data_IF_725243394641
#
_entry.id   IF_725243394641
#
_cell.length_a   1.000
_cell.length_b   1.000
_cell.length_c   1.000
_cell.angle_alpha   90.00
_cell.angle_beta   90.00
_cell.angle_gamma   90.00
#
_symmetry.space_group_name_H-M   'P 1'
#
loop_
_entity.id
_entity.type
_entity.pdbx_description
1 polymer ?
#
# COMPACT_ATOMS: atom_id res chain seq x y z
N UNK A 1 46.97 0.50 -9.20
CA UNK A 1 45.27 0.69 -8.33
C UNK A 1 44.37 0.44 -10.10
N UNK A 2 44.56 1.27 -11.22
CA UNK A 2 44.27 0.90 -12.56
C UNK A 2 43.96 -0.48 -12.55
N UNK A 3 44.13 -1.27 -12.37
CA UNK A 3 43.41 -2.90 -12.67
C UNK A 3 42.40 -3.37 -11.79
N UNK A 4 42.66 -3.33 -10.00
CA UNK A 4 41.66 -3.36 -9.22
C UNK A 4 40.38 -2.61 -9.82
N UNK A 5 40.40 -1.21 -10.10
CA UNK A 5 39.08 -0.08 -10.84
C UNK A 5 38.21 -1.42 -12.05
N UNK A 6 39.31 -1.54 -12.66
CA UNK A 6 38.30 -2.37 -13.83
C UNK A 6 37.94 -3.41 -13.21
N UNK A 7 38.94 -4.24 -12.63
CA UNK A 7 38.31 -5.44 -11.83
C UNK A 7 36.47 -5.33 -10.79
N UNK A 8 36.51 -4.34 -10.41
CA UNK A 8 35.04 -3.80 -9.60
C UNK A 8 33.89 -2.95 -10.68
N UNK A 9 34.59 -2.36 -11.05
CA UNK A 9 33.53 -2.41 -12.46
C UNK A 9 33.36 -3.29 -13.13
N UNK A 10 33.64 -4.17 -13.68
CA UNK A 10 33.59 -5.85 -14.18
C UNK A 10 31.94 -6.67 -13.34
N UNK A 11 32.95 -6.39 -12.19
CA UNK A 11 31.85 -7.08 -11.40
C UNK A 11 30.99 -6.19 -10.92
N UNK A 12 30.88 -5.46 -11.05
CA UNK A 12 29.65 -4.45 -11.11
C UNK A 12 28.89 -4.62 -12.13
N UNK A 13 28.96 -4.71 -13.17
CA UNK A 13 28.40 -5.17 -14.60
C UNK A 13 27.94 -6.57 -14.24
N UNK A 14 28.83 -7.44 -14.03
CA UNK A 14 28.58 -8.73 -13.60
C UNK A 14 26.86 -8.83 -12.84
N UNK A 15 27.02 -8.40 -11.74
CA UNK A 15 26.03 -7.83 -10.30
C UNK A 15 24.33 -7.76 -10.99
N UNK A 16 25.07 -6.43 -11.63
CA UNK A 16 23.88 -5.72 -12.59
C UNK A 16 23.21 -6.72 -13.52
N UNK A 17 23.26 -7.87 -14.22
CA UNK A 17 22.88 -8.52 -14.97
C UNK A 17 21.94 -9.81 -14.25
N UNK A 18 21.83 -9.86 -12.84
CA UNK A 18 21.15 -10.92 -12.14
C UNK A 18 21.19 -12.26 -12.23
N UNK A 19 20.19 -12.76 -12.96
CA UNK A 19 19.88 -13.89 -13.26
C UNK A 19 20.57 -14.36 -14.91
N UNK A 20 21.16 -13.23 -15.91
CA UNK A 20 21.31 -12.82 -16.73
C UNK A 20 20.32 -12.83 -17.93
N UNK A 21 21.07 -12.15 -19.25
CA UNK A 21 20.39 -11.44 -20.49
C UNK A 21 19.15 -12.48 -20.72
N UNK A 22 19.47 -13.67 -20.55
CA UNK A 22 18.02 -14.88 -20.85
C UNK A 22 16.83 -14.26 -20.12
N UNK A 23 17.28 -14.68 -19.03
CA UNK A 23 16.21 -14.26 -18.08
C UNK A 23 15.96 -12.98 -17.97
N UNK A 24 16.50 -11.87 -18.24
CA UNK A 24 15.83 -10.43 -18.34
C UNK A 24 14.85 -10.15 -19.52
N UNK A 25 15.13 -10.56 -20.70
CA UNK A 25 14.43 -10.85 -21.84
C UNK A 25 13.60 -11.78 -21.45
N UNK A 26 13.13 -12.80 -21.10
CA UNK A 26 11.96 -13.45 -19.95
C UNK A 26 11.33 -13.04 -19.64
N UNK A 27 11.71 -12.14 -18.47
CA UNK A 27 10.94 -11.22 -17.80
C UNK A 27 10.15 -9.74 -18.65
N UNK A 28 11.01 -9.00 -19.98
CA UNK A 28 10.50 -8.42 -20.54
C UNK A 28 9.38 -8.55 -20.98
N UNK A 29 9.33 -10.01 -21.76
CA UNK A 29 8.29 -10.69 -22.76
C UNK A 29 7.28 -11.12 -22.25
N UNK A 30 7.21 -11.00 -20.89
CA UNK A 30 5.92 -10.96 -19.54
C UNK A 30 5.53 -9.88 -19.40
N UNK A 31 6.09 -8.62 -20.00
CA UNK A 31 5.52 -7.19 -19.70
C UNK A 31 6.09 -6.47 -18.37
N UNK A 32 6.72 -7.24 -17.90
CA UNK A 32 7.52 -6.92 -16.42
C UNK A 32 8.62 -6.05 -16.46
N UNK A 33 9.30 -5.19 -15.92
CA UNK A 33 10.25 -4.76 -15.46
C UNK A 33 10.95 -5.45 -15.44
N UNK A 34 12.59 -5.42 -14.33
CA UNK A 34 13.36 -5.68 -14.00
C UNK A 34 13.48 -5.06 -12.44
N UNK A 35 14.23 -5.94 -11.47
CA UNK A 35 14.10 -5.33 -10.31
C UNK A 35 14.91 -3.42 -10.21
N UNK A 36 15.92 -3.27 -10.95
CA UNK A 36 16.81 -2.33 -10.92
C UNK A 36 15.57 -1.50 -12.09
N UNK A 37 15.29 -2.05 -13.00
CA UNK A 37 14.75 -0.71 -13.93
C UNK A 37 13.25 -0.20 -13.00
N UNK A 38 13.05 -1.29 -12.69
CA UNK A 38 11.56 -0.44 -11.63
C UNK A 38 12.38 0.65 -10.79
N UNK A 39 13.49 0.32 -9.77
CA UNK A 39 14.15 1.35 -8.94
C UNK A 39 14.67 3.15 -10.13
N UNK A 40 14.63 2.92 -11.09
CA UNK A 40 15.07 3.59 -11.80
C UNK A 40 14.34 4.27 -12.48
N UNK A 41 12.89 3.91 -12.41
CA UNK A 41 11.70 4.75 -12.46
C UNK A 41 11.19 5.29 -11.34
N UNK A 42 11.20 4.80 -10.12
CA UNK A 42 10.27 4.91 -9.09
C UNK A 42 11.40 6.12 -8.37
N UNK A 43 12.79 5.77 -8.32
CA UNK A 43 13.46 6.99 -7.95
C UNK A 43 13.76 8.54 -8.75
N UNK A 44 14.11 8.94 -8.24
CA UNK A 44 14.80 10.20 -8.95
C UNK A 44 15.97 10.03 -9.55
N UNK A 45 16.54 10.57 -10.61
CA UNK A 45 17.62 10.48 -11.49
C UNK A 45 18.99 10.56 -10.84
N UNK A 46 20.05 9.60 -10.95
CA UNK A 46 21.05 9.27 -9.71
C UNK A 46 21.03 9.52 -8.50
N UNK A 47 19.54 9.83 -7.86
CA UNK A 47 19.52 9.50 -6.40
C UNK A 47 20.20 7.93 -5.47
N UNK A 48 19.94 6.77 -6.13
CA UNK A 48 19.68 5.64 -5.96
C UNK A 48 21.37 4.91 -5.42
N UNK A 49 21.50 5.10 -4.26
CA UNK A 49 22.71 4.56 -3.73
C UNK A 49 22.64 2.71 -3.04
N UNK A 50 23.10 2.09 -3.90
CA UNK A 50 22.65 0.28 -3.61
C UNK A 50 24.03 0.55 -2.45
N UNK A 51 23.33 -0.81 -1.62
CA UNK A 51 24.01 -1.77 -0.71
C UNK A 51 23.92 -3.31 -0.61
N UNK A 52 24.76 -3.68 -0.54
CA UNK A 52 24.77 -5.13 -0.51
C UNK A 52 24.84 -5.84 -2.27
N UNK A 53 25.59 -5.21 -2.88
CA UNK A 53 25.59 -5.38 -3.94
C UNK A 53 25.99 -7.06 -4.20
N UNK A 54 27.38 -7.23 -3.63
CA UNK A 54 27.61 -8.53 -3.78
C UNK A 54 27.96 -9.98 -2.68
N UNK A 55 26.48 -9.11 -1.62
CA UNK A 55 26.33 -10.38 -1.10
C UNK A 55 25.83 -11.67 -1.83
N UNK A 56 26.09 -12.99 -1.24
CA UNK A 56 25.58 -14.06 -1.74
C UNK A 56 25.34 -14.98 -1.10
N UNK A 57 24.25 -16.18 -0.65
CA UNK A 57 24.01 -17.25 0.51
C UNK A 57 24.86 -17.97 0.67
N UNK A 58 24.59 -18.43 1.62
CA UNK A 58 25.67 -19.40 2.46
C UNK A 58 25.46 -20.92 2.48
N UNK A 59 23.90 -20.83 1.77
CA UNK A 59 23.51 -22.79 2.02
C UNK A 59 24.67 -23.08 1.08
N UNK A 60 25.15 -24.58 1.20
CA UNK A 60 25.55 -25.40 0.73
C UNK A 60 24.65 -26.76 0.12
N UNK A 61 23.58 -26.77 0.38
CA UNK A 61 22.64 -28.06 0.53
C UNK A 61 22.27 -28.03 -0.68
N UNK A 62 21.36 -28.78 -1.35
CA UNK A 62 20.92 -29.28 -2.87
C UNK A 62 21.56 -28.27 -4.10
N UNK A 63 22.60 -28.54 -3.90
CA UNK A 63 23.72 -27.84 -5.07
C UNK A 63 23.95 -26.62 -5.22
N UNK A 64 23.55 -25.75 -3.94
CA UNK A 64 23.00 -24.26 -4.16
C UNK A 64 24.56 -23.55 -4.06
N UNK A 65 25.56 -24.49 -3.74
CA UNK A 65 26.84 -23.63 -3.78
C UNK A 65 27.73 -23.46 -5.18
N UNK A 66 27.11 -23.88 -6.03
CA UNK A 66 27.14 -23.84 -7.81
C UNK A 66 26.28 -22.70 -8.59
N UNK A 67 25.18 -22.42 -7.45
CA UNK A 67 24.39 -21.10 -7.92
C UNK A 67 24.35 -20.15 -7.44
N UNK A 68 25.94 -19.22 -7.23
CA UNK A 68 25.70 -18.15 -6.17
C UNK A 68 25.52 -17.01 -7.40
N UNK A 69 24.46 -15.95 -6.80
CA UNK A 69 24.58 -15.20 -7.92
C UNK A 69 24.81 -13.93 -6.97
N UNK A 70 25.20 -12.90 -7.47
CA UNK A 70 25.85 -11.37 -6.35
C UNK A 70 24.67 -10.69 -6.30
N UNK A 71 24.29 -10.24 -4.68
CA UNK A 71 22.84 -9.71 -4.47
C UNK A 71 21.70 -10.51 -4.12
N UNK A 72 21.88 -12.11 -4.15
CA UNK A 72 21.09 -12.85 -3.37
C UNK A 72 19.65 -12.71 -3.91
N UNK A 73 19.28 -11.88 -5.10
CA UNK A 73 17.89 -11.72 -5.70
C UNK A 73 16.87 -10.77 -5.24
N UNK A 74 17.94 -9.72 -4.12
CA UNK A 74 17.29 -8.65 -3.79
C UNK A 74 17.71 -7.65 -4.28
N UNK A 75 17.99 -6.45 -4.14
CA UNK A 75 18.03 -5.02 -5.04
C UNK A 75 17.77 -3.92 -3.72
N UNK A 76 18.90 -3.85 -2.52
CA UNK A 76 18.65 -2.83 -1.67
C UNK A 76 19.38 -1.41 -1.74
N UNK A 77 18.47 -0.45 -1.33
CA UNK A 77 19.34 0.93 -0.86
C UNK A 77 18.50 1.58 -0.40
N UNK A 78 18.91 2.94 -0.89
CA UNK A 78 17.94 4.37 -0.53
C UNK A 78 18.29 5.07 -1.61
N UNK A 79 17.34 6.23 -1.64
CA UNK A 79 17.13 6.87 -3.13
C UNK A 79 15.92 8.30 -2.52
N UNK A 80 15.94 8.85 -3.26
CA UNK A 80 15.26 9.88 -3.34
C UNK A 80 14.09 9.96 -4.04
N UNK A 81 12.62 10.10 -3.67
CA UNK A 81 11.40 10.78 -4.55
C UNK A 81 10.75 11.80 -4.25
N UNK A 82 10.78 13.03 -5.41
CA UNK A 82 10.93 14.19 -5.19
C UNK A 82 11.39 15.28 -4.31
N UNK A 83 12.71 14.47 -4.46
CA UNK A 83 14.20 15.27 -3.29
C UNK A 83 14.01 14.65 -2.08
N UNK A 84 13.15 14.00 -1.68
CA UNK A 84 12.80 13.53 -0.01
C UNK A 84 13.40 11.58 -0.13
N UNK A 85 13.66 11.95 0.68
CA UNK A 85 14.53 10.22 1.32
C UNK A 85 13.46 9.05 1.35
N UNK A 86 13.52 7.74 0.93
CA UNK A 86 13.23 6.77 0.67
C UNK A 86 14.17 5.64 1.02
N UNK A 87 13.78 4.69 1.85
CA UNK A 87 14.40 3.27 1.69
C UNK A 87 13.38 2.10 0.48
N UNK A 88 14.60 1.37 -0.14
CA UNK A 88 14.29 0.47 -1.29
C UNK A 88 14.33 -0.77 -1.25
N UNK A 89 13.56 -1.49 -1.38
CA UNK A 89 13.79 -3.12 -1.70
C UNK A 89 13.03 -3.29 -2.97
N UNK A 90 14.00 -4.20 -4.18
CA UNK A 90 13.47 -4.98 -4.98
C UNK A 90 13.91 -6.19 -5.63
N UNK A 91 12.98 -6.90 -5.48
CA UNK A 91 13.39 -8.46 -5.47
C UNK A 91 13.06 -8.50 -7.04
N UNK A 92 14.54 -9.57 -7.12
CA UNK A 92 14.67 -9.93 -8.76
C UNK A 92 14.19 -11.38 -9.14
N UNK A 93 13.56 -11.46 -9.96
CA UNK A 93 12.83 -12.73 -10.04
C UNK A 93 13.90 -13.54 -10.87
N UNK A 94 14.36 -12.95 -11.44
CA UNK A 94 15.96 -13.81 -12.42
C UNK A 94 16.98 -14.59 -11.52
N UNK A 95 16.94 -14.13 -10.43
CA UNK A 95 17.90 -14.58 -9.29
C UNK A 95 16.67 -15.77 -8.69
N UNK A 96 17.15 -16.72 -8.96
CA UNK A 96 16.23 -18.28 -7.99
C UNK A 96 15.05 -17.82 -7.87
N UNK A 97 14.13 -17.18 -8.65
CA UNK A 97 12.85 -16.89 -8.24
C UNK A 97 12.86 -15.87 -7.57
N UNK A 98 13.79 -14.85 -7.20
CA UNK A 98 13.20 -14.11 -6.66
C UNK A 98 13.31 -14.51 -5.07
N UNK A 99 13.70 -15.89 -3.96
CA UNK A 99 13.10 -16.88 -3.37
C UNK A 99 14.16 -15.64 -2.84
N UNK A 100 13.17 -16.16 -1.08
CA UNK A 100 13.86 -15.10 0.38
C UNK A 100 14.50 -16.16 0.46
N UNK A 101 16.14 -16.15 0.70
CA UNK A 101 16.99 -16.77 1.93
C UNK A 101 17.38 -16.34 2.91
N UNK A 102 17.95 -16.64 3.49
CA UNK A 102 18.51 -15.71 4.82
C UNK A 102 19.09 -14.39 4.56
N UNK A 103 20.10 -14.73 3.56
CA UNK A 103 21.13 -13.33 3.66
C UNK A 103 20.10 -12.44 2.49
N UNK A 104 18.88 -12.92 2.00
CA UNK A 104 18.29 -12.07 1.01
C UNK A 104 17.01 -11.57 2.00
N UNK A 105 16.61 -11.67 3.23
CA UNK A 105 16.24 -11.01 4.45
C UNK A 105 17.63 -10.35 5.11
N UNK A 106 18.81 -10.80 5.02
CA UNK A 106 19.44 -10.04 6.20
C UNK A 106 19.77 -8.84 5.26
N UNK A 107 19.32 -8.36 4.06
CA UNK A 107 20.00 -7.08 3.36
C UNK A 107 18.37 -6.51 3.41
N UNK A 108 17.34 -7.35 3.20
CA UNK A 108 16.17 -6.65 4.18
C UNK A 108 15.92 -5.77 5.33
N UNK A 109 16.07 -6.62 6.05
CA UNK A 109 15.83 -6.07 7.76
C UNK A 109 17.33 -5.07 7.96
N UNK A 110 18.55 -5.15 7.10
CA UNK A 110 19.67 -3.90 6.89
C UNK A 110 19.23 -2.62 6.54
N UNK A 111 18.40 -2.62 5.95
CA UNK A 111 17.44 -1.26 4.92
C UNK A 111 16.08 -0.85 6.15
N UNK A 112 15.45 -2.14 6.71
CA UNK A 112 14.28 -1.39 7.31
C UNK A 112 14.94 -0.80 8.98
N UNK A 113 16.33 -1.66 9.35
CA UNK A 113 16.62 -0.94 10.35
C UNK A 113 17.20 0.06 10.27
N UNK A 114 17.45 0.51 9.21
CA UNK A 114 17.97 2.41 8.84
C UNK A 114 16.55 2.97 8.69
N UNK A 115 15.72 2.57 8.30
CA UNK A 115 14.45 3.44 7.95
C UNK A 115 13.84 3.71 9.18
N UNK A 116 13.85 2.31 10.11
CA UNK A 116 13.14 2.74 11.46
C UNK A 116 14.07 4.06 12.16
N UNK A 117 15.63 3.56 11.87
CA UNK A 117 16.46 4.60 12.82
C UNK A 117 16.62 6.20 11.98
N UNK A 118 16.15 6.22 11.26
CA UNK A 118 16.56 7.62 10.44
C UNK A 118 15.27 8.08 9.97
N UNK A 119 14.11 7.63 10.33
CA UNK A 119 12.38 8.11 10.42
C UNK A 119 12.29 8.32 8.58
N UNK A 120 12.90 7.20 8.06
CA UNK A 120 12.68 7.28 6.62
C UNK A 120 11.61 6.12 6.08
N UNK A 121 10.95 6.66 5.10
CA UNK A 121 9.85 6.07 4.45
C UNK A 121 10.26 4.74 4.12
N UNK A 122 9.52 2.93 3.79
CA UNK A 122 10.25 2.18 3.19
C UNK A 122 9.09 1.56 2.27
N UNK A 123 9.59 1.09 0.98
CA UNK A 123 9.02 0.84 -0.63
C UNK A 123 9.49 -0.38 -0.71
N UNK A 124 8.55 -1.55 -0.59
CA UNK A 124 9.07 -2.89 -1.11
C UNK A 124 8.59 -3.31 -2.60
N UNK A 125 9.58 -3.64 -3.74
CA UNK A 125 9.34 -4.04 -4.61
C UNK A 125 9.25 -5.56 -5.05
N UNK A 126 8.46 -6.46 -4.70
CA UNK A 126 8.15 -7.51 -4.26
C UNK A 126 7.38 -7.96 -5.99
N UNK A 127 8.64 -9.40 -5.83
CA UNK A 127 8.46 -10.32 -7.30
C UNK A 127 9.35 -11.64 -7.02
N UNK A 128 8.58 -12.52 -6.15
CA UNK A 128 8.76 -13.55 -5.61
C UNK A 128 8.25 -14.73 -5.22
N UNK A 129 9.01 -16.16 -5.79
CA UNK A 129 8.40 -17.23 -5.39
C UNK A 129 8.09 -17.57 -4.16
N UNK A 130 8.44 -16.91 -3.12
CA UNK A 130 7.96 -17.67 -1.70
C UNK A 130 9.26 -17.78 -1.44
N UNK A 131 9.50 -18.36 -0.39
CA UNK A 131 10.45 -19.20 0.40
C UNK A 131 11.50 -19.71 -0.16
N UNK A 132 13.15 -19.75 -0.37
CA UNK A 132 13.88 -21.10 -1.09
C UNK A 132 13.99 -21.75 0.06
N UNK A 133 12.74 -23.44 -0.45
CA UNK A 133 13.04 -24.14 -0.07
C UNK A 133 14.56 -24.94 0.11
N UNK A 134 15.43 -24.98 -0.68
CA UNK A 134 16.77 -25.24 -0.65
C UNK A 134 17.02 -24.50 1.08
N UNK A 135 16.71 -23.58 1.37
CA UNK A 135 17.75 -23.24 3.01
C UNK A 135 16.64 -23.96 3.75
N UNK A 136 15.35 -24.34 3.58
CA UNK A 136 14.89 -24.70 4.91
C UNK A 136 14.10 -23.68 5.54
N UNK A 137 14.24 -24.12 7.38
CA UNK A 137 14.15 -23.34 8.47
C UNK A 137 14.81 -21.95 8.26
N UNK A 138 16.39 -21.52 7.73
CA UNK A 138 16.51 -20.53 7.47
C UNK A 138 15.73 -19.51 6.71
N UNK A 139 15.12 -20.07 5.58
CA UNK A 139 14.58 -19.13 4.64
C UNK A 139 13.15 -18.55 5.79
N UNK A 140 12.08 -19.31 6.74
CA UNK A 140 11.57 -18.87 7.22
C UNK A 140 11.87 -17.90 8.25
N UNK A 141 13.26 -18.44 8.92
CA UNK A 141 13.65 -17.11 9.95
C UNK A 141 13.65 -16.03 9.63
N UNK A 142 14.47 -15.98 8.63
CA UNK A 142 14.86 -14.89 7.50
C UNK A 142 12.95 -13.89 6.77
N UNK A 143 12.23 -14.70 7.29
CA UNK A 143 10.86 -14.17 6.99
C UNK A 143 10.54 -13.57 8.21
N UNK A 144 10.92 -14.33 9.44
CA UNK A 144 9.77 -13.88 10.51
C UNK A 144 10.85 -12.50 11.05
N UNK A 145 12.11 -12.76 11.02
CA UNK A 145 13.28 -11.08 11.55
C UNK A 145 12.36 -9.85 10.45
N UNK A 146 12.01 -10.76 8.81
CA UNK A 146 11.50 -8.80 8.27
C UNK A 146 9.84 -8.78 8.71
N UNK A 147 9.08 -9.80 8.82
CA UNK A 147 7.61 -9.27 10.03
C UNK A 147 7.92 -8.98 10.95
N UNK A 148 8.90 -8.90 11.69
CA UNK A 148 9.23 -8.33 13.25
C UNK A 148 9.56 -7.15 13.10
N UNK A 149 10.10 -6.52 11.75
CA UNK A 149 10.26 -5.26 11.67
C UNK A 149 9.48 -4.47 11.32
N UNK A 150 8.37 -4.96 9.87
CA UNK A 150 6.89 -4.69 9.83
C UNK A 150 6.42 -3.83 10.78
N UNK A 151 6.00 -4.82 12.05
CA UNK A 151 5.83 -4.63 13.17
C UNK A 151 6.46 -3.42 13.97
N UNK A 152 7.48 -3.43 13.74
CA UNK A 152 7.94 -2.43 14.52
C UNK A 152 8.20 -1.05 13.80
N UNK A 153 8.23 -0.86 12.56
CA UNK A 153 8.04 0.53 12.40
C UNK A 153 6.68 0.68 11.66
N UNK A 154 5.95 -0.07 12.12
CA UNK A 154 3.93 0.55 12.09
C UNK A 154 3.90 1.55 13.17
N UNK A 155 2.82 2.33 12.54
CA UNK A 155 2.58 3.65 12.32
C UNK A 155 4.20 4.78 13.12
N UNK A 156 5.59 4.37 12.59
CA UNK A 156 6.81 4.76 12.75
C UNK A 156 7.21 5.36 11.53
N UNK A 157 6.85 4.65 10.69
CA UNK A 157 7.44 5.32 9.24
C UNK A 157 6.58 4.56 8.43
N UNK A 158 6.11 5.51 6.93
CA UNK A 158 5.03 4.68 6.33
C UNK A 158 5.96 3.24 5.16
N UNK A 159 5.32 2.47 5.50
CA UNK A 159 5.46 1.10 4.76
C UNK A 159 4.62 1.15 3.41
N UNK A 160 5.13 0.81 2.40
CA UNK A 160 4.69 0.73 0.85
C UNK A 160 5.09 -0.58 0.01
N UNK A 161 3.40 -1.44 0.10
CA UNK A 161 4.37 -2.59 -1.00
C UNK A 161 3.93 -2.50 -1.96
N UNK A 162 4.63 -2.80 -3.12
CA UNK A 162 4.51 -2.69 -4.63
C UNK A 162 4.94 -4.63 -5.17
N UNK A 163 3.51 -4.87 -5.27
CA UNK A 163 3.49 -6.15 -6.39
C UNK A 163 3.25 -6.43 -7.67
N UNK A 164 4.82 -6.75 -7.70
CA UNK A 164 4.74 -6.41 -9.41
C UNK A 164 5.28 -8.00 -10.04
N UNK A 165 4.70 -8.97 -8.98
CA UNK A 165 4.93 -10.77 -9.65
C UNK A 165 4.16 -11.17 -8.74
N UNK A 166 4.50 -12.79 -9.05
CA UNK A 166 3.67 -13.66 -7.66
C UNK A 166 4.69 -13.33 -6.59
N UNK A 167 3.82 -13.40 -5.75
CA UNK A 167 3.69 -13.18 -3.92
C UNK A 167 2.90 -14.63 -3.22
N UNK A 168 3.60 -15.60 -3.23
CA UNK A 168 3.22 -16.75 -2.45
C UNK A 168 3.79 -17.44 -0.92
N UNK A 169 2.64 -17.48 -0.11
CA UNK A 169 3.48 -18.78 0.82
C UNK A 169 3.37 -17.48 2.16
N UNK A 170 4.74 -17.41 2.38
CA UNK A 170 5.71 -16.64 3.35
C UNK A 170 5.52 -15.04 2.90
N UNK A 171 5.44 -14.84 1.48
CA UNK A 171 6.27 -13.80 1.05
C UNK A 171 5.19 -12.84 1.12
N UNK A 172 3.19 -13.25 1.43
CA UNK A 172 2.43 -12.36 1.33
C UNK A 172 2.35 -11.73 2.93
N UNK A 173 3.06 -12.47 3.70
CA UNK A 173 2.77 -11.79 5.12
C UNK A 173 3.09 -10.33 5.22
N UNK A 174 4.68 -10.01 5.01
CA UNK A 174 4.95 -9.02 4.77
C UNK A 174 4.41 -7.50 4.35
N UNK A 175 4.01 -7.65 3.16
CA UNK A 175 2.48 -7.01 2.75
C UNK A 175 1.57 -6.75 3.49
N UNK A 176 0.83 -7.45 4.04
CA UNK A 176 -0.12 -7.70 4.50
C UNK A 176 -0.10 -6.68 5.72
N UNK A 177 1.19 -6.67 6.15
CA UNK A 177 1.21 -5.98 7.61
C UNK A 177 2.16 -4.51 7.21
N UNK A 178 1.95 -4.36 6.09
CA UNK A 178 2.29 -2.76 5.51
C UNK A 178 1.16 -1.63 5.68
N UNK A 179 1.22 -0.42 5.01
CA UNK A 179 0.16 0.25 5.17
C UNK A 179 -0.60 0.28 4.39
N UNK A 180 -0.23 0.20 3.02
CA UNK A 180 -0.41 0.11 1.80
C UNK A 180 0.06 -0.84 0.55
N UNK A 181 -0.42 -1.50 0.02
CA UNK A 181 -0.38 -2.97 -0.99
C UNK A 181 -1.36 -2.48 -2.62
N UNK A 182 -0.48 -2.09 -3.13
CA UNK A 182 -0.87 -2.03 -4.82
C UNK A 182 -0.61 -2.93 -5.75
N UNK A 183 -1.03 -3.31 -6.46
CA UNK A 183 -0.69 -4.74 -7.03
C UNK A 183 -1.14 -4.13 -8.69
N UNK A 184 -0.39 -5.02 -9.64
CA UNK A 184 -0.11 -4.69 -11.50
C UNK A 184 -0.97 -6.11 -11.75
N UNK A 185 -2.58 -5.34 -12.35
CA UNK A 185 -3.36 -6.51 -13.08
C UNK A 185 -2.23 -7.24 -13.99
N UNK A 186 -3.04 -8.54 -14.47
CA UNK A 186 -2.22 -9.84 -14.86
C UNK A 186 -1.02 -10.28 -14.74
N UNK A 187 -0.49 -9.46 -13.99
CA UNK A 187 1.43 -10.02 -14.18
C UNK A 187 1.32 -9.90 -12.27
N UNK A 188 0.88 -9.66 -11.49
CA UNK A 188 0.89 -10.11 -10.04
C UNK A 188 0.01 -10.98 -9.49
N UNK A 189 0.16 -11.65 -8.40
CA UNK A 189 -0.85 -12.27 -7.62
C UNK A 189 -0.23 -12.75 -6.25
N UNK A 190 -1.24 -12.50 -5.33
CA UNK A 190 -0.89 -12.93 -3.69
C UNK A 190 -1.93 -14.19 -3.55
N UNK A 191 -1.40 -14.93 -2.81
CA UNK A 191 -2.19 -16.15 -1.47
C UNK A 191 -1.43 -16.69 -0.56
N UNK A 192 -1.77 -17.13 0.10
CA UNK A 192 -1.03 -18.01 1.23
C UNK A 192 -0.73 -19.71 0.72
N UNK A 193 -1.97 -20.10 0.13
CA UNK A 193 -1.84 -21.16 -0.97
C UNK A 193 -2.16 -21.27 -2.07
N UNK A 194 -0.92 -21.99 -3.09
CA UNK A 194 -1.13 -21.15 -4.72
C UNK A 194 -2.17 -22.36 -4.74
N UNK A 195 -2.66 -22.36 -6.31
CA UNK A 195 -3.67 -23.23 -6.52
C UNK A 195 -3.71 -24.83 -7.08
N UNK A 196 -2.50 -25.31 -7.04
CA UNK A 196 -2.08 -26.40 -6.99
C UNK A 196 -2.55 -27.16 -5.36
N UNK A 197 -2.35 -26.83 -4.76
CA UNK A 197 -2.45 -27.38 -3.35
C UNK A 197 -4.32 -27.44 -3.16
N UNK A 198 -4.80 -25.81 -3.57
CA UNK A 198 -6.05 -25.65 -3.68
C UNK A 198 -6.98 -27.22 -3.90
N UNK A 199 -6.37 -27.03 -5.39
CA UNK A 199 -7.22 -28.09 -5.95
C UNK A 199 -6.86 -29.70 -5.36
N UNK A 200 -6.12 -29.47 -4.65
CA UNK A 200 -5.63 -31.57 -4.45
C UNK A 200 -6.68 -31.27 -2.87
N UNK A 201 -6.76 -30.31 -2.13
CA UNK A 201 -7.28 -30.88 -1.17
C UNK A 201 -8.69 -29.93 -0.90
N UNK A 202 -9.36 -28.99 -2.07
CA UNK A 202 -10.84 -28.48 -1.71
C UNK A 202 -11.44 -28.96 -2.81
N UNK A 203 -11.00 -29.38 -4.20
CA UNK A 203 -11.18 -30.02 -5.48
C UNK A 203 -11.71 -28.58 -6.31
N UNK A 204 -11.36 -27.40 -6.11
CA UNK A 204 -11.50 -26.44 -6.68
C UNK A 204 -10.41 -26.25 -7.59
N UNK A 205 -10.92 -26.05 -8.72
CA UNK A 205 -9.88 -26.19 -9.90
C UNK A 205 -9.49 -23.82 -10.74
N UNK A 206 -8.84 -23.97 -9.65
CA UNK A 206 -8.99 -22.12 -10.19
C UNK A 206 -7.40 -21.84 -10.81
N UNK A 207 -7.38 -20.47 -11.56
CA UNK A 207 -5.85 -20.06 -11.68
C UNK A 207 -5.66 -19.29 -10.73
N UNK A 208 -4.25 -18.80 -10.86
CA UNK A 208 -3.22 -18.00 -10.12
C UNK A 208 -4.20 -16.59 -10.11
N UNK A 209 -4.69 -16.12 -11.32
CA UNK A 209 -5.41 -14.93 -11.12
C UNK A 209 -6.65 -14.89 -10.61
N UNK A 210 -7.61 -15.93 -10.46
CA UNK A 210 -8.76 -16.62 -9.83
C UNK A 210 -8.52 -16.16 -8.58
N UNK A 211 -7.80 -16.84 -8.46
CA UNK A 211 -7.60 -17.43 -6.40
C UNK A 211 -6.65 -15.93 -5.59
N UNK A 212 -5.70 -15.35 -6.41
CA UNK A 212 -4.91 -14.18 -5.88
C UNK A 212 -4.37 -12.94 -6.75
N UNK A 213 -5.22 -12.53 -7.82
CA UNK A 213 -5.37 -11.69 -9.12
C UNK A 213 -5.37 -10.19 -8.36
N UNK A 214 -4.95 -9.64 -8.70
CA UNK A 214 -5.28 -7.78 -8.24
C UNK A 214 -6.37 -7.54 -8.34
N UNK A 215 -7.35 -8.01 -9.30
CA UNK A 215 -8.68 -7.80 -9.29
C UNK A 215 -9.22 -8.04 -8.65
N UNK A 216 -9.62 -9.43 -7.70
CA UNK A 216 -10.13 -9.71 -7.05
C UNK A 216 -9.52 -9.00 -5.71
N UNK A 217 -8.20 -8.99 -5.75
CA UNK A 217 -7.74 -8.46 -4.19
C UNK A 217 -8.28 -7.06 -3.66
N UNK A 218 -8.33 -6.38 -5.05
CA UNK A 218 -8.90 -4.72 -4.92
C UNK A 218 -10.48 -4.50 -5.16
N UNK A 219 -10.96 -5.72 -5.48
CA UNK A 219 -12.55 -5.54 -5.20
C UNK A 219 -13.68 -6.50 -3.81
N UNK A 220 -13.13 -7.29 -3.99
CA UNK A 220 -13.25 -8.16 -3.10
C UNK A 220 -12.89 -8.89 -1.58
N UNK A 221 -11.40 -9.09 -1.59
CA UNK A 221 -11.02 -9.23 -0.77
C UNK A 221 -10.70 -8.07 0.23
N UNK A 222 -10.08 -7.09 -0.33
CA UNK A 222 -9.64 -5.65 0.54
C UNK A 222 -8.62 -5.50 0.83
N UNK A 223 -7.43 -6.77 0.16
CA UNK A 223 -6.18 -6.72 0.45
C UNK A 223 -5.26 -5.65 -0.16
N UNK A 224 -5.37 -5.88 -1.52
CA UNK A 224 -4.71 -4.50 -1.93
C UNK A 224 -6.02 -2.92 -1.89
N UNK A 225 -5.25 -2.12 -1.74
CA UNK A 225 -5.34 -0.97 -1.60
C UNK A 225 -5.56 0.00 -3.01
N UNK A 226 -5.13 -1.07 -4.24
CA UNK A 226 -5.32 0.16 -5.69
C UNK A 226 -4.59 -1.39 -6.73
N UNK A 227 -5.19 -1.49 -8.29
CA UNK A 227 -4.99 -2.06 -8.96
C UNK A 227 -4.53 -1.39 -10.47
N UNK A 228 -3.61 -1.48 -10.33
CA UNK A 228 -2.84 -0.36 -11.70
C UNK A 228 -2.36 -1.47 -13.28
N UNK A 229 -2.98 -0.93 -14.11
CA UNK A 229 -2.49 -1.83 -15.61
C UNK A 229 -1.22 -2.22 -15.94
N UNK A 230 -0.17 -1.28 -15.05
CA UNK A 230 1.08 -2.12 -15.21
C UNK A 230 2.46 -1.44 -14.37
N UNK A 231 3.40 -1.89 -14.32
CA UNK A 231 4.36 -1.63 -13.57
C UNK A 231 4.71 0.28 -13.66
N UNK A 232 4.92 0.56 -14.53
CA UNK A 232 5.00 2.22 -15.01
C UNK A 232 3.99 3.06 -14.19
N UNK A 233 2.90 2.92 -14.39
CA UNK A 233 1.59 3.31 -13.88
C UNK A 233 1.60 3.45 -12.00
N UNK A 234 2.17 2.27 -11.40
CA UNK A 234 1.97 2.25 -10.13
C UNK A 234 3.38 2.69 -9.80
N UNK A 235 4.07 2.66 -10.09
CA UNK A 235 5.24 3.42 -9.80
C UNK A 235 5.20 4.72 -9.72
N UNK A 236 4.76 5.51 -10.66
CA UNK A 236 4.03 7.03 -10.70
C UNK A 236 2.82 6.74 -10.05
N UNK A 237 1.96 6.44 -9.50
CA UNK A 237 0.98 6.39 -8.51
C UNK A 237 1.39 6.67 -7.01
N UNK A 238 2.89 5.26 -6.95
CA UNK A 238 3.69 5.30 -5.63
C UNK A 238 4.23 7.08 -5.39
N UNK A 239 4.68 7.56 -6.50
CA UNK A 239 5.52 8.53 -6.18
C UNK A 239 4.98 10.10 -5.90
N UNK A 240 2.98 9.87 -6.37
CA UNK A 240 1.87 10.62 -6.06
C UNK A 240 1.70 10.86 -4.43
N UNK A 241 1.29 9.44 -4.21
CA UNK A 241 1.10 8.91 -3.03
C UNK A 241 2.45 9.64 -1.97
N UNK A 242 3.60 9.44 -2.27
CA UNK A 242 5.06 9.68 -1.57
C UNK A 242 4.65 11.26 -1.26
N UNK A 243 4.13 12.16 -2.03
CA UNK A 243 4.33 13.41 -1.91
C UNK A 243 2.54 13.62 -1.00
N UNK A 244 2.02 13.23 -0.27
CA UNK A 244 1.30 13.20 0.56
C UNK A 244 1.82 12.74 2.12
N UNK A 245 2.56 11.81 2.10
CA UNK A 245 2.49 11.16 3.51
C UNK A 245 4.18 12.09 3.91
N UNK A 246 3.73 12.16 5.58
CA UNK A 246 5.21 11.98 6.08
C UNK A 246 6.49 11.73 5.96
N UNK A 247 7.66 11.78 6.38
CA UNK A 247 8.84 10.60 6.41
C UNK A 247 8.47 9.96 7.69
N UNK A 248 8.14 10.10 8.60
CA UNK A 248 7.79 9.20 9.94
C UNK A 248 6.44 9.96 10.43
N UNK A 249 6.71 9.37 11.93
CA UNK A 249 5.05 9.69 12.68
C UNK A 249 6.04 11.06 13.52
N UNK A 250 7.24 11.74 13.45
CA UNK A 250 7.59 12.52 13.90
C UNK A 250 7.74 14.06 12.84
N UNK A 251 7.39 14.03 12.15
CA UNK A 251 7.07 15.09 10.76
C UNK A 251 5.82 15.06 10.34
N UNK A 252 5.54 16.35 10.38
CA UNK A 252 4.32 16.90 9.31
C UNK A 252 4.06 16.43 8.12
N UNK A 253 3.04 16.44 7.68
CA UNK A 253 3.30 16.06 5.69
C UNK A 253 3.23 17.09 4.99
N UNK A 254 4.03 16.82 3.98
CA UNK A 254 4.33 17.55 3.70
C UNK A 254 3.39 19.06 2.75
N UNK A 255 4.11 20.45 3.11
CA UNK A 255 2.97 21.56 2.42
C UNK A 255 3.48 22.13 1.31
N UNK A 256 2.97 21.57 0.54
CA UNK A 256 2.83 22.05 -1.15
C UNK A 256 2.33 23.39 -1.48
N UNK A 257 2.96 24.48 -2.20
CA UNK A 257 2.67 25.60 -2.43
C UNK A 257 1.32 25.31 -3.76
N UNK A 258 0.15 26.20 -2.52
CA UNK A 258 -1.48 25.99 -3.20
C UNK A 258 -1.45 27.78 -4.14
N UNK A 259 -1.91 27.83 -4.98
CA UNK A 259 -2.96 28.60 -5.63
C UNK A 259 -4.17 29.00 -5.96
N UNK A 260 -4.91 27.68 -5.47
CA UNK A 260 -5.99 27.64 -5.26
C UNK A 260 -6.78 28.53 -3.91
N UNK A 261 -7.39 29.43 -4.16
CA UNK A 261 -7.94 30.08 -3.04
C UNK A 261 -8.95 29.54 -2.46
N UNK A 262 -8.61 29.71 -0.63
CA UNK A 262 -9.11 29.19 0.35
C UNK A 262 -10.64 29.34 0.55
N UNK A 263 -10.87 30.37 -0.15
CA UNK A 263 -12.50 30.60 -0.44
C UNK A 263 -13.23 30.69 -1.58
N UNK A 264 -12.63 29.95 -2.45
CA UNK A 264 -13.02 29.30 -3.63
C UNK A 264 -14.52 29.42 -3.91
N UNK A 265 -15.42 29.66 -4.26
CA UNK A 265 -16.84 29.80 -4.42
C UNK A 265 -17.33 28.12 -5.19
N UNK A 266 -18.14 27.43 -4.72
CA UNK A 266 -18.39 26.39 -5.61
C UNK A 266 -19.88 26.15 -6.10
N UNK A 267 -20.61 26.80 -7.33
CA UNK A 267 -21.77 26.14 -7.35
C UNK A 267 -22.61 25.22 -7.50
N UNK A 268 -21.49 24.20 -7.99
CA UNK A 268 -21.56 22.85 -7.59
C UNK A 268 -22.11 22.77 -6.15
N UNK A 269 -21.57 22.82 -5.00
CA UNK A 269 -21.90 22.72 -3.64
C UNK A 269 -23.27 23.16 -3.20
N UNK A 270 -23.67 24.53 -3.93
CA UNK A 270 -25.00 24.96 -3.93
C UNK A 270 -26.29 23.97 -4.46
N UNK A 271 -25.98 22.81 -5.41
CA UNK A 271 -26.68 22.41 -5.97
C UNK A 271 -26.60 20.87 -5.94
N UNK A 272 -25.83 20.17 -5.70
CA UNK A 272 -25.14 18.93 -5.69
C UNK A 272 -26.63 18.29 -4.86
N UNK A 273 -26.71 18.56 -3.65
CA UNK A 273 -27.80 17.75 -2.55
C UNK A 273 -29.08 17.57 -3.72
N UNK A 274 -30.17 16.62 -3.66
CA UNK A 274 -31.39 16.36 -4.45
C UNK A 274 -32.39 16.59 -3.36
N UNK A 275 -33.11 17.72 -3.86
CA UNK A 275 -34.66 17.97 -3.16
C UNK A 275 -34.87 16.51 -2.96
N UNK A 276 -35.27 15.47 -3.83
CA UNK A 276 -35.84 14.09 -3.47
C UNK A 276 -34.70 13.48 -2.60
N UNK A 277 -35.27 13.25 -1.54
CA UNK A 277 -33.94 12.56 -0.48
C UNK A 277 -33.70 10.97 -0.99
N UNK A 278 -34.93 10.58 -1.56
CA UNK A 278 -34.33 9.29 -2.50
C UNK A 278 -33.30 9.13 -3.34
N UNK A 279 -32.60 10.39 -4.09
CA UNK A 279 -31.92 10.42 -5.31
C UNK A 279 -30.69 10.61 -4.98
N UNK A 280 -29.62 9.86 -4.98
CA UNK A 280 -28.42 9.74 -4.66
C UNK A 280 -27.24 10.94 -5.54
N UNK A 281 -25.90 10.95 -5.00
CA UNK A 281 -25.45 12.12 -5.41
C UNK A 281 -23.69 11.43 -5.46
N UNK A 282 -23.08 11.93 -6.47
CA UNK A 282 -21.66 11.74 -6.14
C UNK A 282 -21.01 12.35 -4.83
N UNK A 283 -20.47 11.72 -4.21
CA UNK A 283 -19.70 12.43 -2.64
C UNK A 283 -18.19 12.92 -2.99
N UNK A 284 -17.77 12.11 -4.58
CA UNK A 284 -16.08 12.34 -4.76
C UNK A 284 -16.58 14.23 -5.45
N UNK A 285 -17.75 14.16 -5.96
CA UNK A 285 -17.77 15.88 -6.43
C UNK A 285 -17.66 16.61 -5.69
N UNK A 286 -18.24 16.66 -3.91
CA UNK A 286 -17.89 16.82 -3.27
C UNK A 286 -16.73 17.32 -2.75
N UNK A 287 -15.92 15.87 -2.42
CA UNK A 287 -14.14 15.97 -2.23
C UNK A 287 -13.57 16.57 -3.45
N UNK A 288 -13.87 16.57 -4.25
CA UNK A 288 -13.60 17.44 -5.73
C UNK A 288 -13.08 19.26 -5.63
N UNK A 289 -14.50 19.05 -5.38
CA UNK A 289 -14.89 20.86 -5.16
C UNK A 289 -14.09 21.46 -3.88
N UNK A 290 -14.21 20.87 -2.29
CA UNK A 290 -13.25 21.20 -1.10
C UNK A 290 -11.77 20.89 -1.13
N UNK A 291 -10.97 20.17 -2.09
CA UNK A 291 -9.52 19.87 -2.36
C UNK A 291 -8.96 20.70 -3.10
N UNK A 292 -8.16 21.48 -2.88
CA UNK A 292 -7.10 21.70 -3.69
C UNK A 292 -7.36 21.43 -4.87
N UNK A 293 -7.37 22.74 -6.27
CA UNK A 293 -6.96 21.99 -7.47
C UNK A 293 -8.14 21.12 -7.87
N UNK A 294 -8.91 20.50 -7.32
CA UNK A 294 -9.98 19.44 -7.33
C UNK A 294 -9.30 18.28 -7.64
N UNK A 295 -8.01 18.11 -6.86
CA UNK A 295 -7.01 16.42 -6.44
C UNK A 295 -7.51 15.68 -5.23
N UNK A 296 -7.66 14.64 -5.69
CA UNK A 296 -8.04 13.61 -4.37
C UNK A 296 -7.31 12.20 -4.49
N UNK A 297 -6.22 11.60 -3.92
CA UNK A 297 -6.17 10.14 -3.97
C UNK A 297 -6.73 9.56 -3.53
N UNK A 298 -7.63 8.80 -4.54
CA UNK A 298 -8.04 8.11 -3.73
C UNK A 298 -7.45 6.41 -2.98
N UNK A 299 -7.58 6.18 -1.95
CA UNK A 299 -7.70 4.62 -1.44
C UNK A 299 -8.60 3.60 -1.31
N UNK A 300 -8.56 2.25 -1.82
CA UNK A 300 -9.28 1.50 -1.91
C UNK A 300 -10.67 1.90 -2.95
N UNK A 301 -10.59 2.28 -3.95
CA UNK A 301 -11.89 3.04 -4.99
C UNK A 301 -12.64 2.10 -5.30
N UNK A 302 -12.00 0.60 -5.51
CA UNK A 302 -12.81 -0.47 -6.24
C UNK A 302 -13.47 -1.32 -5.01
N UNK A 303 -12.85 -1.30 -3.99
CA UNK A 303 -13.39 -2.12 -2.47
C UNK A 303 -14.09 -0.98 -1.58
N UNK A 304 -15.61 -1.69 -1.22
CA UNK A 304 -16.30 -1.18 -0.36
C UNK A 304 -17.00 0.49 -0.39
N UNK A 305 -17.26 0.19 -1.73
CA UNK A 305 -17.59 1.78 -2.83
C UNK A 305 -18.98 2.25 -2.01
N UNK A 306 -19.06 1.81 -1.03
CA UNK A 306 -20.13 2.50 -0.47
C UNK A 306 -19.59 3.69 0.95
N UNK A 307 -18.43 3.70 0.63
CA UNK A 307 -17.19 4.94 1.69
C UNK A 307 -16.11 4.85 0.99
N UNK A 308 -15.69 5.80 1.01
CA UNK A 308 -14.69 6.60 0.06
C UNK A 308 -13.77 7.18 0.96
N UNK A 309 -12.52 7.23 0.80
CA UNK A 309 -11.21 7.27 1.87
C UNK A 309 -10.03 7.84 0.61
N UNK A 310 -9.48 8.52 1.40
CA UNK A 310 -8.30 8.82 0.36
C UNK A 310 -8.03 10.50 0.83
N UNK A 311 -6.32 10.62 0.05
CA UNK A 311 -5.70 12.00 0.53
C UNK A 311 -5.98 13.32 -0.10
N UNK A 312 -6.19 14.40 -0.14
CA UNK A 312 -6.43 15.70 -0.90
C UNK A 312 -5.54 16.70 -0.01
N UNK A 313 -5.33 17.91 -0.16
CA UNK A 313 -4.63 18.83 0.11
C UNK A 313 -6.06 20.14 0.35
N UNK A 314 -5.63 20.60 1.50
CA UNK A 314 -6.66 21.60 1.58
C UNK A 314 -5.40 22.84 1.84
N UNK A 315 -5.31 24.27 1.47
CA UNK A 315 -4.30 25.02 1.77
C UNK A 315 -2.88 24.57 1.33
N UNK A 316 -2.78 23.95 0.29
CA UNK A 316 -1.05 23.23 0.49
C UNK A 316 -1.04 22.43 1.63
N UNK A 317 -1.90 21.75 2.26
CA UNK A 317 -1.57 20.43 3.73
C UNK A 317 -2.60 19.38 3.35
N UNK A 318 -1.80 18.48 3.20
CA UNK A 318 -2.28 16.80 3.37
C UNK A 318 -3.59 16.47 4.42
N UNK A 319 -4.79 16.19 3.53
CA UNK A 319 -5.41 15.92 5.01
C UNK A 319 -6.17 14.42 4.24
N UNK A 320 -6.76 13.52 5.21
CA UNK A 320 -7.41 12.43 5.01
C UNK A 320 -8.87 12.68 5.24
N UNK A 321 -9.21 12.10 3.76
CA UNK A 321 -10.81 12.50 3.44
C UNK A 321 -11.57 10.94 3.67
N UNK A 322 -13.02 11.05 4.50
CA UNK A 322 -13.63 9.71 4.58
C UNK A 322 -14.96 10.31 4.45
N UNK A 323 -15.58 10.07 3.21
CA UNK A 323 -16.94 10.14 2.99
C UNK A 323 -17.73 9.16 2.85
N UNK A 324 -18.94 8.96 3.24
CA UNK A 324 -20.20 7.91 2.45
C UNK A 324 -20.67 8.21 0.85
N UNK A 325 -20.71 7.13 0.33
CA UNK A 325 -20.93 7.20 -0.89
C UNK A 325 -22.53 6.85 -1.31
N UNK A 326 -23.71 7.63 -1.41
CA UNK A 326 -24.92 8.04 -1.26
C UNK A 326 -25.17 6.82 -2.95
N UNK A 327 -24.21 6.81 -4.07
CA UNK A 327 -24.31 6.01 -5.18
C UNK A 327 -24.54 4.50 -4.70
N UNK A 328 -23.88 3.99 -3.86
CA UNK A 328 -23.74 2.77 -3.18
C UNK A 328 -24.09 2.63 -2.21
N UNK A 329 -24.79 1.54 -2.01
CA UNK A 329 -25.61 1.01 -0.99
C UNK A 329 -26.32 1.96 -0.46
N UNK A 330 -26.81 2.83 -0.93
CA UNK A 330 -27.43 4.64 0.18
C UNK A 330 -26.34 5.34 0.69
N UNK A 331 -24.89 4.53 0.48
CA UNK A 331 -23.95 5.45 1.60
C UNK A 331 -24.10 4.79 3.22
N UNK A 332 -24.83 3.73 3.27
CA UNK A 332 -24.65 2.50 4.54
C UNK A 332 -22.87 2.23 5.08
N UNK A 333 -23.39 2.00 6.05
CA UNK A 333 -21.62 1.52 6.49
C UNK A 333 -22.46 -0.22 6.71
N UNK A 334 -21.06 -0.98 6.54
CA UNK A 334 -20.81 -2.22 6.59
C UNK A 334 -19.81 -2.91 6.99
N UNK A 335 -20.26 -4.33 7.10
CA UNK A 335 -18.51 -4.66 7.64
C UNK A 335 -16.69 -4.36 6.45
N UNK A 336 -17.46 -4.11 5.25
CA UNK A 336 -15.63 -3.63 4.32
C UNK A 336 -15.74 -2.59 4.44
N UNK A 337 -16.74 -1.64 4.58
CA UNK A 337 -16.45 -0.31 4.59
C UNK A 337 -16.28 0.08 6.05
N UNK A 338 -16.45 -0.40 7.45
CA UNK A 338 -15.79 -0.12 8.38
C UNK A 338 -14.53 -0.43 8.51
N UNK A 339 -14.04 -1.90 8.14
CA UNK A 339 -12.85 -1.97 8.16
C UNK A 339 -11.73 -1.18 6.90
N UNK A 340 -12.39 -0.98 6.02
CA UNK A 340 -11.45 0.48 5.33
C UNK A 340 -11.37 1.63 5.84
N UNK A 341 -12.72 2.14 5.98
CA UNK A 341 -12.19 3.39 6.99
C UNK A 341 -11.43 3.18 7.92
N UNK A 342 -11.53 2.12 9.26
CA UNK A 342 -11.07 2.43 10.02
C UNK A 342 -9.63 2.28 10.33
N UNK A 343 -9.04 1.25 8.94
CA UNK A 343 -8.27 1.32 8.78
C UNK A 343 -7.19 2.52 8.45
N UNK A 344 -8.22 3.39 7.71
CA UNK A 344 -7.64 4.88 6.71
C UNK A 344 -6.87 5.55 7.82
N UNK A 345 -8.30 5.82 8.90
CA UNK A 345 -8.15 6.79 10.27
C UNK A 345 -7.09 6.35 10.99
N UNK A 346 -6.71 4.94 11.31
CA UNK A 346 -5.61 5.13 12.38
C UNK A 346 -4.69 5.24 11.37
N UNK A 347 -4.07 5.07 10.42
CA UNK A 347 -2.90 5.44 9.46
C UNK A 347 -2.55 6.57 9.38
N UNK A 348 -3.75 7.54 9.66
CA UNK A 348 -3.91 9.31 9.55
C UNK A 348 -3.34 9.73 10.64
N UNK A 349 -4.04 8.86 11.45
CA UNK A 349 -3.98 9.69 13.14
C UNK A 349 -2.48 9.51 13.03
N UNK A 350 -1.83 8.24 12.85
CA UNK A 350 -0.66 7.46 13.50
C UNK A 350 0.53 8.81 12.61
N UNK A 351 0.24 9.45 11.78
CA UNK A 351 1.55 10.30 10.82
C UNK A 351 0.52 11.42 10.95
N UNK A 352 0.13 12.01 11.63
CA UNK A 352 -0.61 13.63 12.04
C UNK A 352 -0.67 13.96 11.14
N UNK A 353 -2.13 13.20 10.02
CA UNK A 353 -2.73 13.74 8.96
C UNK A 353 -4.18 14.06 9.44
N UNK A 354 -4.84 15.22 9.35
CA UNK A 354 -5.64 15.87 10.03
C UNK A 354 -6.75 14.90 8.86
N UNK A 355 -8.33 14.89 9.72
CA UNK A 355 -9.36 14.15 9.40
C UNK A 355 -10.41 15.06 8.78
N UNK A 356 -11.12 14.98 7.84
CA UNK A 356 -11.74 15.53 7.65
C UNK A 356 -13.23 14.34 7.22
N UNK A 357 -14.23 14.77 7.81
CA UNK A 357 -15.14 13.13 7.50
C UNK A 357 -16.38 14.36 7.00
N UNK A 358 -16.87 13.47 5.70
CA UNK A 358 -18.04 13.65 5.03
C UNK A 358 -19.42 12.95 5.24
N UNK A 359 -20.15 13.69 5.49
CA UNK A 359 -21.18 12.81 6.59
C UNK A 359 -22.54 12.78 5.61
N UNK A 360 -22.94 11.42 4.80
CA UNK A 360 -24.16 11.22 4.14
C UNK A 360 -24.68 9.78 4.63
N UNK A 361 -24.87 9.42 5.86
CA UNK A 361 -24.98 7.85 5.93
C UNK A 361 -26.86 7.61 6.71
N UNK A 362 -27.29 6.89 6.40
CA UNK A 362 -28.78 6.37 6.87
C UNK A 362 -28.25 5.29 8.18
N UNK A 363 -27.38 4.90 8.06
CA UNK A 363 -27.57 3.93 8.63
C UNK A 363 -26.59 2.58 9.00
N UNK A 364 -26.51 1.24 9.27
CA UNK A 364 -25.53 0.21 8.92
C UNK A 364 -26.29 -0.57 7.93
N UNK A 365 -25.82 -1.46 7.09
CA UNK A 365 -26.15 -2.19 6.31
C UNK A 365 -27.03 -3.34 7.02
N UNK A 366 -28.66 -3.99 7.12
CA UNK A 366 -29.00 -4.89 7.91
C UNK A 366 -28.96 -5.90 7.20
N UNK A 367 -29.44 -7.03 7.81
CA UNK A 367 -29.13 -8.62 7.42
C UNK A 367 -28.88 -9.68 8.06
N UNK A 368 -28.76 -10.75 7.86
CA UNK A 368 -28.54 -11.86 8.47
C UNK A 368 -26.99 -11.76 8.13
N UNK A 369 -26.70 -11.56 6.77
CA UNK A 369 -25.18 -12.06 6.37
C UNK A 369 -24.04 -10.67 7.08
N UNK A 370 -24.49 -9.59 7.40
CA UNK A 370 -23.80 -8.78 8.30
C UNK A 370 -23.62 -9.20 10.03
N UNK A 371 -25.14 -9.54 10.71
CA UNK A 371 -24.76 -10.43 11.66
C UNK A 371 -23.94 -11.41 12.28
N UNK A 372 -23.99 -12.25 11.06
CA UNK A 372 -23.20 -13.70 10.91
C UNK A 372 -21.64 -13.19 10.81
N UNK A 373 -21.07 -12.18 9.83
CA UNK A 373 -20.18 -11.62 9.56
C UNK A 373 -19.28 -10.71 10.72
N UNK A 374 -19.86 -10.95 11.52
CA UNK A 374 -19.71 -9.99 13.55
C UNK A 374 -19.88 -8.44 12.72
N UNK A 375 -21.05 -8.00 12.39
CA UNK A 375 -20.86 -6.81 12.14
C UNK A 375 -20.32 -5.82 13.40
N UNK A 376 -21.11 -6.55 14.51
CA UNK A 376 -20.79 -5.62 15.82
C UNK A 376 -19.54 -5.53 16.12
N UNK A 377 -18.66 -6.14 15.73
CA UNK A 377 -17.23 -6.07 16.01
C UNK A 377 -16.55 -5.82 14.88
N UNK A 378 -16.86 -5.91 14.01
CA UNK A 378 -16.02 -4.88 12.06
C UNK A 378 -16.51 -3.46 12.36
N UNK A 379 -18.05 -3.11 12.70
CA UNK A 379 -18.34 -1.76 12.92
C UNK A 379 -18.06 -1.33 13.79
N UNK A 380 -17.78 -1.36 14.99
CA UNK A 380 -16.99 -1.14 16.14
C UNK A 380 -15.51 -0.44 15.71
N UNK A 381 -14.56 -1.12 14.95
CA UNK A 381 -13.36 -0.69 14.29
C UNK A 381 -13.33 0.51 14.03
N UNK A 382 -14.02 1.15 13.54
CA UNK A 382 -14.69 2.31 12.49
C UNK A 382 -14.86 3.74 13.99
N UNK A 383 -15.81 3.43 15.34
CA UNK A 383 -15.78 3.79 16.13
C UNK A 383 -14.69 3.95 16.82
N UNK A 384 -13.94 3.00 17.49
CA UNK A 384 -12.63 2.86 17.79
C UNK A 384 -11.65 3.78 17.02
N UNK A 385 -11.60 3.72 15.98
CA UNK A 385 -10.14 4.33 15.11
C UNK A 385 -10.93 5.64 15.34
N UNK A 386 -12.29 7.01 15.16
CA UNK A 386 -12.45 7.51 15.51
C UNK A 386 -12.22 8.00 16.82
N UNK A 387 -12.23 7.50 17.83
CA UNK A 387 -11.98 7.91 18.98
C UNK A 387 -10.91 7.94 20.05
N UNK A 388 -10.17 7.06 19.41
CA UNK A 388 -8.83 6.72 19.15
C UNK A 388 -8.05 7.90 18.84
N UNK A 389 -8.07 9.03 17.72
CA UNK A 389 -7.92 9.26 17.18
C UNK A 389 -7.35 11.17 17.51
N UNK A 390 -6.46 11.52 17.35
CA UNK A 390 -5.88 12.89 18.36
C UNK A 390 -5.71 13.96 17.45
N UNK A 391 -5.41 13.29 16.33
CA UNK A 391 -5.38 14.65 14.81
C UNK A 391 -6.52 15.32 14.79
N UNK A 392 -6.72 16.83 14.41
CA UNK A 392 -7.62 17.49 14.21
C UNK A 392 -8.60 16.63 12.87
N UNK A 393 -9.71 16.52 13.58
CA UNK A 393 -10.70 16.16 13.06
C UNK A 393 -11.64 17.34 12.98
N UNK A 394 -12.12 17.42 11.65
CA UNK A 394 -13.35 18.45 11.09
C UNK A 394 -14.61 17.43 10.21
N UNK A 395 -15.87 17.61 11.07
CA UNK A 395 -16.42 16.39 10.08
C UNK A 395 -17.71 17.79 9.41
N UNK A 396 -18.53 17.62 8.59
CA UNK A 396 -19.40 18.08 7.78
C UNK A 396 -20.60 17.45 7.05
N UNK A 397 -21.44 17.88 8.09
CA UNK A 397 -22.88 16.61 7.65
C UNK A 397 -23.72 17.50 6.37
N UNK A 398 -23.47 16.76 5.32
CA UNK A 398 -23.94 17.12 3.63
C UNK A 398 -25.49 16.77 3.53
N UNK A 399 -25.86 15.52 4.34
CA UNK A 399 -27.46 15.18 4.00
C UNK A 399 -28.06 13.75 5.63
N UNK A 400 -27.91 12.68 5.30
CA UNK A 400 -28.12 12.08 6.49
C UNK A 400 -27.44 11.80 7.28
N UNK A 401 -27.89 11.83 9.05
CA UNK A 401 -26.61 10.99 10.26
C UNK A 401 -27.45 10.62 10.73
N UNK A 402 -27.88 9.35 10.97
CA UNK A 402 -29.01 8.95 11.54
C UNK A 402 -28.56 7.51 12.75
N UNK A 403 -28.98 7.69 14.02
CA UNK A 403 -28.65 6.26 14.53
C UNK A 403 -27.23 6.62 15.13
N UNK A 404 -26.99 4.93 15.19
CA UNK A 404 -25.36 4.93 15.55
C UNK A 404 -24.74 5.17 14.48
N UNK A 405 -24.96 5.31 13.34
CA UNK A 405 -23.78 5.53 12.22
C UNK A 405 -23.48 7.01 12.48
N UNK A 406 -24.21 7.52 13.15
CA UNK A 406 -24.07 9.47 12.88
C UNK A 406 -23.08 9.68 14.31
N UNK A 407 -22.68 8.51 15.32
CA UNK A 407 -22.23 8.60 16.53
C UNK A 407 -20.79 8.09 16.04
N UNK A 408 -20.75 7.06 14.74
CA UNK A 408 -19.55 5.97 14.33
C UNK A 408 -18.62 7.75 12.88
N UNK A 409 -19.75 7.96 12.74
CA UNK A 409 -19.28 9.11 11.48
C UNK A 409 -17.98 10.69 12.48
N UNK A 410 -17.50 10.32 12.98
CA UNK A 410 -16.48 11.01 13.73
C UNK A 410 -17.43 12.60 14.27
N UNK A 411 -18.73 12.10 15.00
CA UNK A 411 -19.22 12.73 16.07
C UNK A 411 -19.03 13.83 16.66
N UNK A 412 -19.15 14.98 17.42
CA UNK A 412 -18.65 15.70 18.55
C UNK A 412 -18.65 15.13 19.80
N UNK A 413 -19.48 14.09 19.85
CA UNK A 413 -19.26 13.23 21.42
C UNK A 413 -17.79 11.48 21.18
N UNK A 414 -17.67 12.07 20.17
CA UNK A 414 -16.46 11.18 19.80
C UNK A 414 -15.30 11.93 19.46
N UNK A 415 -15.24 13.31 20.36
CA UNK A 415 -14.31 14.08 20.23
C UNK A 415 -14.01 14.69 18.82
N UNK A 416 -14.65 15.24 17.98
CA UNK A 416 -14.55 15.54 16.76
C UNK A 416 -14.52 17.55 17.31
N UNK A 417 -13.19 17.72 16.46
CA UNK A 417 -12.97 18.86 17.16
C UNK A 417 -14.05 20.37 16.29
N UNK A 418 -14.37 20.17 15.12
CA UNK A 418 -15.18 21.00 14.54
C UNK A 418 -16.47 19.84 13.62
N UNK A 419 -17.40 20.29 13.91
CA UNK A 419 -18.64 19.65 13.27
C UNK A 419 -19.76 20.49 12.42
N UNK A 420 -19.71 21.09 11.39
CA UNK A 420 -20.85 21.77 10.14
C UNK A 420 -21.86 21.25 10.17
N UNK A 421 -22.88 21.27 9.62
CA UNK A 421 -24.46 20.65 8.84
C UNK A 421 -24.59 21.63 7.93
#
# INVERSE_FOLDING_TARGET
>A
MTNILAELEAKRAQARLGGGQRRIDTQHAKGKLTARERLTLLLDDASFEEWDMFVEHRCHDFGMEQAKVPGDGVVTGYGTISGRPVFVYSQDFTVLGGSLSETHAAKICKIMDQAIKTGIPLIGLNDSGGARIQEGVASLGGYAEVFQRNVLASGVVPQISLIMGPCAGGAVYSPAITDFIFMVEGSSYMFVTGPDVVKTVTHEDLTAEELGGAKMHSRQSGVSHGAFANDIEMLMQTRALMGYLPLSNREDAPVVPCHDPVDRPSAVLDAIIPDNANTPYDMRQVVLQIADNGEFFEIHQNFAANIIVGFARIDGKTVGIVGNQPMVLAGCLDINASRKAARFVRFCDAFNIPLVTLVDVPGFMPGLAQETGGIISNGAKLLFAYAEATVPKVTLITRKAYGGAYDVMASKHLRGDVNYA
#
